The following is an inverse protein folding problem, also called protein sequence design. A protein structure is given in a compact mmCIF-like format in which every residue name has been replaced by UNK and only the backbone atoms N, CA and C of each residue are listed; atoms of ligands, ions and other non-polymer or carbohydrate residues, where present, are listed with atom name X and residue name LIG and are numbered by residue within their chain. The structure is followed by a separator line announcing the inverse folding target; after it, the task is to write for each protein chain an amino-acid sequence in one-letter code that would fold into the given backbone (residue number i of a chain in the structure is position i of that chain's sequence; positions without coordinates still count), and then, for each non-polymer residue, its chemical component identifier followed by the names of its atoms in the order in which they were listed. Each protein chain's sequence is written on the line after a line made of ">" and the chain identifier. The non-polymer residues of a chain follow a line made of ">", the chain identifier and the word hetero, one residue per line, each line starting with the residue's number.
data_IF_773446537434
#
_entry.id   IF_773446537434
#
_cell.length_a   1.000
_cell.length_b   1.000
_cell.length_c   1.000
_cell.angle_alpha   90.00
_cell.angle_beta   90.00
_cell.angle_gamma   90.00
#
_symmetry.space_group_name_H-M   'P 1'
#
loop_
_entity.id
_entity.type
_entity.pdbx_description
1 polymer ?
#
# COMPACT_ATOMS: atom_id res chain seq x y z
N UNK A 1 -16.28 -16.58 34.70
CA UNK A 1 -17.30 -16.54 33.67
C UNK A 1 -16.82 -15.81 32.74
N UNK A 2 -16.91 -16.03 31.24
CA UNK A 2 -16.69 -15.01 30.35
C UNK A 2 -17.43 -13.97 30.50
N UNK A 3 -16.97 -12.83 30.57
CA UNK A 3 -18.44 -11.53 30.74
C UNK A 3 -18.30 -11.38 29.53
N UNK A 4 -19.75 -10.88 29.35
CA UNK A 4 -20.11 -11.26 27.80
C UNK A 4 -19.58 -9.72 27.50
N UNK A 5 -19.66 -8.37 28.69
CA UNK A 5 -18.95 -7.28 27.53
C UNK A 5 -17.75 -7.41 27.30
N UNK A 6 -16.91 -7.95 27.94
CA UNK A 6 -15.20 -8.48 28.06
C UNK A 6 -15.11 -8.84 25.84
N UNK A 7 -16.21 -10.04 26.18
CA UNK A 7 -16.38 -10.75 24.85
C UNK A 7 -16.67 -10.26 23.24
N UNK A 8 -17.69 -9.17 23.54
CA UNK A 8 -18.27 -7.58 22.72
C UNK A 8 -16.99 -7.20 22.29
N UNK A 9 -16.54 -6.46 23.41
CA UNK A 9 -14.98 -5.65 23.38
C UNK A 9 -13.99 -6.40 22.30
N UNK A 10 -13.91 -7.64 22.98
CA UNK A 10 -12.64 -8.57 22.08
C UNK A 10 -12.60 -8.55 20.51
N UNK A 11 -13.90 -8.98 19.97
CA UNK A 11 -14.84 -9.06 18.74
C UNK A 11 -14.41 -7.93 18.24
N UNK A 12 -14.90 -7.10 18.32
CA UNK A 12 -14.92 -5.43 17.65
C UNK A 12 -13.49 -5.11 17.72
N UNK A 13 -12.83 -5.01 18.26
CA UNK A 13 -11.10 -4.93 18.46
C UNK A 13 -10.32 -6.00 17.31
N UNK A 14 -10.85 -7.38 16.98
CA UNK A 14 -10.83 -8.71 16.47
C UNK A 14 -11.14 -8.20 14.75
N UNK A 15 -12.44 -7.51 14.84
CA UNK A 15 -13.04 -7.02 13.42
C UNK A 15 -11.45 -5.92 13.01
N UNK A 16 -11.68 -4.49 13.91
CA UNK A 16 -10.85 -3.48 12.98
C UNK A 16 -9.22 -4.17 12.41
N UNK A 17 -8.57 -4.86 13.88
CA UNK A 17 -7.34 -5.30 13.52
C UNK A 17 -7.63 -5.87 11.81
N UNK A 18 -8.68 -7.36 11.99
CA UNK A 18 -8.46 -8.36 11.18
C UNK A 18 -8.87 -7.31 9.49
N UNK A 19 -9.61 -6.27 9.65
CA UNK A 19 -9.69 -5.59 8.77
C UNK A 19 -8.59 -4.76 8.10
N UNK A 20 -7.91 -4.21 8.66
CA UNK A 20 -6.61 -3.57 9.10
C UNK A 20 -5.41 -4.33 8.47
N UNK A 21 -5.47 -5.29 8.91
CA UNK A 21 -4.40 -6.13 8.23
C UNK A 21 -4.90 -6.70 6.88
N UNK A 22 -5.67 -7.02 6.73
CA UNK A 22 -6.93 -7.16 5.41
C UNK A 22 -6.52 -6.63 3.75
N UNK A 23 -6.73 -4.90 4.75
CA UNK A 23 -6.34 -3.79 3.26
C UNK A 23 -4.55 -3.25 3.78
N UNK A 24 -4.40 -3.66 4.59
CA UNK A 24 -2.82 -2.87 4.64
C UNK A 24 -1.72 -4.18 3.97
N UNK A 25 0.33 -3.57 3.36
CA UNK A 25 0.52 -4.34 2.66
C UNK A 25 1.48 -5.08 3.45
N UNK A 26 1.62 -5.03 5.04
CA UNK A 26 2.23 -5.93 5.56
C UNK A 26 2.28 -7.20 5.43
N UNK A 27 0.97 -8.29 5.42
CA UNK A 27 0.57 -9.52 5.68
C UNK A 27 0.31 -10.22 4.03
N UNK A 28 0.88 -8.89 2.71
CA UNK A 28 -0.03 -9.67 1.74
C UNK A 28 0.96 -10.07 0.72
N UNK A 29 1.56 -10.99 1.03
CA UNK A 29 2.89 -11.65 -0.31
C UNK A 29 1.25 -12.45 -0.84
N UNK A 30 1.09 -12.63 -2.32
CA UNK A 30 -0.13 -13.48 -2.78
C UNK A 30 0.52 -14.98 -2.60
N UNK A 31 1.33 -15.91 -1.81
CA UNK A 31 1.59 -16.77 -0.92
C UNK A 31 1.26 -16.95 0.41
N UNK A 32 1.00 -15.79 1.30
CA UNK A 32 0.57 -15.98 2.51
C UNK A 32 -0.47 -17.00 2.72
N UNK A 33 -0.42 -17.96 3.58
CA UNK A 33 -2.13 -18.68 3.43
C UNK A 33 -2.91 -17.64 4.67
N UNK A 34 -3.71 -17.57 4.21
CA UNK A 34 -5.34 -17.28 4.93
C UNK A 34 -5.27 -17.35 6.31
N UNK A 35 -5.25 -18.57 6.66
CA UNK A 35 -5.32 -18.87 8.23
C UNK A 35 -3.87 -18.14 8.40
N UNK A 36 -2.71 -17.65 8.19
CA UNK A 36 -1.61 -17.01 8.90
C UNK A 36 -2.48 -15.97 9.08
N UNK A 37 -2.61 -14.94 8.30
CA UNK A 37 -3.49 -14.06 8.54
C UNK A 37 -4.45 -13.37 9.33
N UNK A 38 -5.26 -14.29 9.56
CA UNK A 38 -6.20 -14.28 10.59
C UNK A 38 -5.70 -14.58 12.02
N UNK A 39 -4.63 -15.61 12.36
CA UNK A 39 -3.84 -16.02 13.59
C UNK A 39 -2.86 -14.59 14.06
N UNK A 40 -2.46 -13.64 13.45
CA UNK A 40 -1.88 -12.64 13.06
C UNK A 40 -2.47 -11.72 13.60
N UNK A 41 -3.74 -11.46 13.01
CA UNK A 41 -4.97 -10.24 13.34
C UNK A 41 -5.22 -11.03 14.74
N UNK A 42 -5.80 -12.41 15.14
CA UNK A 42 -5.98 -12.55 16.30
C UNK A 42 -5.34 -12.27 17.43
N UNK A 43 -3.54 -12.39 17.57
CA UNK A 43 -2.72 -12.31 18.08
C UNK A 43 -2.73 -10.49 18.67
N UNK A 44 -2.26 -10.16 17.07
CA UNK A 44 -2.80 -8.05 17.46
C UNK A 44 -4.19 -7.87 18.68
N UNK A 45 -5.46 -8.59 18.22
CA UNK A 45 -6.39 -8.55 19.08
C UNK A 45 -6.10 -8.46 20.56
N UNK A 46 -5.27 -9.85 20.98
CA UNK A 46 -5.36 -10.41 22.22
C UNK A 46 -3.94 -9.07 23.04
N UNK A 47 -3.02 -8.17 22.16
CA UNK A 47 -2.10 -8.20 22.56
C UNK A 47 -2.88 -6.25 22.99
N UNK A 48 -3.95 -5.75 22.08
CA UNK A 48 -4.56 -4.29 22.21
C UNK A 48 -5.55 -4.43 23.29
N UNK A 49 -6.25 -5.88 23.78
CA UNK A 49 -7.07 -5.96 24.08
C UNK A 49 -7.14 -5.53 25.76
N UNK A 50 -5.93 -5.11 26.24
CA UNK A 50 -5.24 -4.84 27.80
C UNK A 50 -5.48 -3.45 27.68
N UNK A 51 -5.27 -2.68 26.10
CA UNK A 51 -5.47 -1.25 26.12
C UNK A 51 -6.51 -0.75 26.19
N UNK A 52 -7.01 -1.20 25.27
CA UNK A 52 -8.77 -0.79 24.69
C UNK A 52 -9.72 -0.16 25.60
N UNK A 53 -10.31 0.59 25.54
CA UNK A 53 -11.10 0.80 26.97
C UNK A 53 -12.63 0.10 26.20
N UNK A 54 -12.79 -0.85 27.39
CA UNK A 54 -13.85 -1.45 27.38
C UNK A 54 -15.14 -0.66 27.14
N UNK A 55 -16.18 -1.40 25.92
CA UNK A 55 -17.67 -0.96 25.47
C UNK A 55 -18.96 -1.33 26.39
N UNK A 56 -19.40 -0.61 26.81
CA UNK A 56 -20.66 -1.30 27.24
C UNK A 56 -21.75 -1.56 26.42
N UNK A 57 -21.97 -2.72 26.73
CA UNK A 57 -22.41 -3.39 25.59
C UNK A 57 -24.24 -3.02 25.08
N UNK A 58 -24.54 -1.99 25.29
CA UNK A 58 -25.63 -1.35 25.17
C UNK A 58 -26.35 -1.09 23.43
N UNK A 59 -25.63 -2.48 22.90
CA UNK A 59 -26.08 -1.98 21.15
C UNK A 59 -27.68 -2.16 21.14
N UNK A 60 -28.18 -0.82 20.37
CA UNK A 60 -29.25 -0.51 19.96
C UNK A 60 -30.33 -1.66 18.90
N UNK A 61 -31.14 -2.75 19.35
CA UNK A 61 -31.33 -3.43 18.51
C UNK A 61 -30.66 -4.90 19.12
N UNK A 62 -30.15 -5.20 19.65
CA UNK A 62 -29.77 -6.48 20.12
C UNK A 62 -28.50 -6.92 19.18
N UNK A 63 -28.63 -8.01 18.29
CA UNK A 63 -27.50 -8.21 17.35
C UNK A 63 -27.72 -8.05 16.34
N UNK A 64 -28.70 -7.34 15.68
CA UNK A 64 -28.18 -6.27 14.61
C UNK A 64 -27.70 -5.15 14.60
N UNK A 65 -27.57 -4.37 15.78
CA UNK A 65 -26.97 -3.13 16.47
C UNK A 65 -25.10 -3.54 16.74
N UNK A 66 -25.43 -4.59 17.70
CA UNK A 66 -24.08 -5.54 17.19
C UNK A 66 -22.96 -5.91 15.86
N UNK A 67 -23.56 -5.87 14.97
CA UNK A 67 -23.33 -6.37 13.17
C UNK A 67 -23.54 -4.86 12.64
N UNK A 68 -23.77 -4.40 13.12
CA UNK A 68 -23.60 -3.05 12.46
C UNK A 68 -22.39 -2.21 12.90
N UNK A 69 -22.19 -2.42 14.63
CA UNK A 69 -21.23 -1.84 15.39
C UNK A 69 -19.90 -2.28 14.51
N UNK A 70 -19.91 -3.87 14.35
CA UNK A 70 -18.55 -5.00 13.64
C UNK A 70 -18.88 -4.68 12.32
N UNK A 71 -19.93 -3.84 11.72
CA UNK A 71 -19.20 -3.44 10.18
C UNK A 71 -18.84 -1.99 10.17
N UNK A 72 -19.10 -1.14 11.21
CA UNK A 72 -18.25 0.08 11.43
C UNK A 72 -16.51 0.38 11.61
N UNK A 73 -16.51 -1.11 12.77
CA UNK A 73 -15.56 -1.17 13.17
C UNK A 73 -14.29 -2.13 11.81
N UNK A 74 -15.10 -2.90 11.16
CA UNK A 74 -14.51 -3.36 10.00
C UNK A 74 -13.80 -1.66 8.63
N UNK A 75 -15.12 -0.98 8.78
CA UNK A 75 -15.08 -0.03 7.38
C UNK A 75 -13.85 0.90 8.01
N UNK A 76 -13.55 1.62 9.90
CA UNK A 76 -12.21 2.05 10.17
C UNK A 76 -10.92 1.34 9.84
N UNK A 77 -11.12 -0.23 10.33
CA UNK A 77 -10.00 -1.23 9.91
C UNK A 77 -9.58 -1.47 8.34
N UNK A 78 -10.52 -0.99 7.07
CA UNK A 78 -10.56 -1.25 5.81
C UNK A 78 -9.69 -0.05 5.07
N UNK A 79 -10.34 1.32 5.75
CA UNK A 79 -9.57 2.84 5.40
C UNK A 79 -8.50 2.91 6.33
N UNK A 80 -7.65 2.85 7.41
CA UNK A 80 -6.37 2.86 7.82
C UNK A 80 -5.39 1.80 6.60
N UNK A 81 -6.04 0.40 6.85
CA UNK A 81 -5.06 -0.30 5.98
C UNK A 81 -5.19 0.08 4.72
N UNK A 82 -5.90 0.69 3.63
CA UNK A 82 -6.03 1.35 2.51
C UNK A 82 -5.09 2.63 2.40
N UNK A 83 -4.44 3.16 3.20
CA UNK A 83 -3.60 4.36 3.78
C UNK A 83 -2.30 4.06 3.35
N UNK A 84 -2.26 2.83 4.15
CA UNK A 84 -1.11 2.59 4.76
C UNK A 84 -0.69 1.54 2.89
N UNK A 85 -1.31 0.74 2.56
CA UNK A 85 -1.51 0.15 1.55
C UNK A 85 -1.01 1.27 0.20
N UNK A 86 -1.50 2.22 0.19
CA UNK A 86 -1.16 2.94 -1.12
C UNK A 86 0.74 3.61 -1.08
N UNK A 87 1.35 3.24 0.05
CA UNK A 87 2.98 2.92 0.00
C UNK A 87 3.23 2.36 -0.56
N UNK A 88 2.59 0.91 -0.74
CA UNK A 88 3.43 0.16 -1.53
C UNK A 88 3.05 0.00 -3.20
N UNK A 89 1.51 0.72 -3.07
CA UNK A 89 0.95 0.39 -4.07
C UNK A 89 1.70 1.52 -4.93
N UNK A 90 1.90 2.65 -4.44
CA UNK A 90 3.09 3.53 -4.79
C UNK A 90 4.18 3.30 -5.97
N UNK A 91 5.24 2.42 -5.15
CA UNK A 91 6.45 1.62 -5.59
C UNK A 91 5.42 0.61 -6.65
N UNK A 92 4.79 -0.02 -6.69
CA UNK A 92 4.26 -0.94 -7.73
C UNK A 92 4.10 -0.36 -9.02
N UNK A 93 2.89 0.71 -8.55
CA UNK A 93 2.66 1.47 -9.97
C UNK A 93 3.62 2.22 -10.73
N UNK A 94 4.93 2.74 -10.14
CA UNK A 94 5.88 3.16 -10.31
C UNK A 94 7.02 2.46 -11.47
N UNK A 95 6.80 1.01 -10.68
CA UNK A 95 7.46 0.28 -11.72
C UNK A 95 7.12 -0.39 -13.04
N UNK A 96 5.66 -0.52 -12.44
CA UNK A 96 4.60 -0.33 -13.94
C UNK A 96 5.04 0.35 -14.89
N UNK A 97 4.94 1.87 -14.70
CA UNK A 97 5.12 2.92 -15.68
C UNK A 97 6.70 2.70 -15.74
N UNK A 98 7.81 1.86 -15.26
CA UNK A 98 9.04 2.07 -16.06
C UNK A 98 9.01 0.96 -16.88
N UNK A 99 8.44 -0.18 -16.60
CA UNK A 99 8.38 -1.32 -17.31
C UNK A 99 7.72 -0.86 -18.59
N UNK A 100 5.92 -0.09 -18.79
CA UNK A 100 5.70 0.10 -19.66
C UNK A 100 6.74 1.03 -20.74
N UNK A 101 7.37 1.89 -20.12
CA UNK A 101 8.52 2.81 -20.97
C UNK A 101 9.74 1.86 -21.81
N UNK A 102 10.02 0.96 -20.82
CA UNK A 102 11.77 0.34 -21.15
C UNK A 102 11.37 -0.88 -22.41
N UNK A 103 9.90 -1.02 -22.61
CA UNK A 103 9.09 -1.93 -23.41
C UNK A 103 9.11 -3.55 -22.96
N UNK A 104 9.21 -3.95 -21.62
CA UNK A 104 9.04 -5.18 -20.89
C UNK A 104 7.44 -5.13 -20.83
N UNK A 105 6.66 -4.77 -21.21
CA UNK A 105 5.40 -4.77 -21.40
C UNK A 105 4.93 -5.86 -22.69
N UNK A 106 5.59 -5.51 -23.51
CA UNK A 106 5.88 -6.31 -24.29
C UNK A 106 5.95 -7.62 -24.40
N UNK A 107 6.90 -8.05 -23.85
CA UNK A 107 6.65 -10.05 -23.13
C UNK A 107 5.49 -10.13 -22.53
N UNK A 108 4.60 -10.00 -22.32
CA UNK A 108 3.59 -9.81 -21.40
C UNK A 108 2.84 -10.48 -22.49
N UNK A 109 2.76 -9.63 -23.73
CA UNK A 109 2.02 -10.28 -24.44
C UNK A 109 2.30 -11.28 -25.77
N UNK A 110 3.35 -11.64 -25.49
CA UNK A 110 3.80 -13.04 -25.97
C UNK A 110 3.68 -14.01 -25.61
N UNK A 111 3.56 -14.04 -23.96
CA UNK A 111 3.10 -15.25 -22.84
C UNK A 111 1.89 -15.03 -21.92
N UNK A 112 1.41 -15.01 -22.67
CA UNK A 112 -0.38 -14.70 -21.86
C UNK A 112 -0.29 -16.16 -20.48
N UNK A 113 0.26 -17.17 -20.72
CA UNK A 113 -0.03 -18.35 -20.10
C UNK A 113 0.53 -18.14 -18.98
N UNK A 114 1.26 -17.13 -18.54
CA UNK A 114 2.64 -17.07 -17.46
C UNK A 114 1.33 -16.34 -16.37
N UNK A 115 0.33 -15.66 -17.03
CA UNK A 115 -0.92 -15.17 -15.61
C UNK A 115 -0.25 -13.83 -14.59
N UNK A 116 1.18 -13.62 -14.85
CA UNK A 116 1.97 -13.02 -13.89
C UNK A 116 1.67 -11.36 -14.39
N UNK A 117 0.82 -11.17 -13.88
CA UNK A 117 0.50 -9.53 -14.49
C UNK A 117 1.91 -8.44 -13.80
N UNK A 118 2.74 -8.86 -12.63
CA UNK A 118 3.41 -8.51 -12.17
C UNK A 118 4.68 -8.12 -13.20
N UNK A 119 4.55 -6.91 -13.17
CA UNK A 119 6.04 -6.57 -14.02
C UNK A 119 7.40 -6.29 -13.56
N UNK A 120 8.61 -6.75 -13.97
CA UNK A 120 10.01 -6.88 -13.72
C UNK A 120 10.12 -6.25 -12.16
N UNK A 121 9.86 -4.79 -12.88
CA UNK A 121 10.36 -3.97 -12.05
C UNK A 121 9.18 -3.27 -10.74
N UNK A 122 8.34 -3.47 -11.24
CA UNK A 122 7.28 -3.23 -10.22
C UNK A 122 7.04 -4.38 -9.21
N UNK A 123 7.34 -5.70 -9.24
CA UNK A 123 8.12 -6.43 -8.42
C UNK A 123 9.50 -6.13 -7.83
N UNK A 124 10.28 -5.95 -7.93
CA UNK A 124 11.61 -5.31 -8.00
C UNK A 124 11.53 -4.11 -6.65
N UNK A 125 10.42 -3.14 -7.20
CA UNK A 125 10.62 -2.33 -6.08
C UNK A 125 9.56 -2.81 -5.35
N UNK A 126 8.16 -3.39 -5.28
CA UNK A 126 7.49 -3.65 -3.84
C UNK A 126 8.43 -4.44 -3.01
N UNK A 127 9.32 -5.04 -3.51
CA UNK A 127 9.86 -6.06 -2.41
C UNK A 127 11.31 -5.45 -1.99
N UNK A 128 12.14 -4.32 -2.56
CA UNK A 128 12.69 -3.23 -1.88
C UNK A 128 12.13 -2.65 -1.00
N UNK A 129 11.17 -1.97 -1.04
CA UNK A 129 10.26 -0.83 -0.54
C UNK A 129 9.98 -1.81 1.04
N UNK A 130 10.00 -3.11 0.61
CA UNK A 130 9.18 -3.74 1.89
C UNK A 130 11.05 -4.01 2.76
N UNK A 131 11.34 -4.73 2.02
CA UNK A 131 12.87 -4.42 2.94
C UNK A 131 12.95 -3.02 3.79
N UNK A 132 13.37 -2.08 2.81
CA UNK A 132 13.84 -0.98 3.49
C UNK A 132 12.42 -0.79 4.43
N UNK A 133 10.82 -1.00 4.64
CA UNK A 133 10.11 -0.44 5.54
C UNK A 133 10.15 -1.72 6.81
N UNK A 134 10.91 -3.01 6.63
CA UNK A 134 11.22 -3.60 8.15
C UNK A 134 12.19 -3.03 8.46
N UNK A 135 13.63 -2.58 7.79
CA UNK A 135 14.73 -2.05 8.30
C UNK A 135 14.30 -0.46 9.04
N UNK A 136 13.10 0.00 8.44
CA UNK A 136 13.21 1.18 9.27
C UNK A 136 11.78 1.37 10.41
N UNK A 137 11.96 0.22 11.08
CA UNK A 137 10.43 -0.28 11.83
C UNK A 137 9.32 0.52 11.31
N UNK A 138 9.00 0.52 10.06
CA UNK A 138 7.46 0.76 9.55
C UNK A 138 6.67 -0.14 9.94
N UNK A 139 6.95 -1.15 10.50
CA UNK A 139 5.82 -2.24 11.02
C UNK A 139 5.45 -1.47 12.32
N UNK A 140 6.09 -1.26 13.42
CA UNK A 140 5.64 -0.32 14.44
C UNK A 140 5.06 1.06 14.04
N UNK A 141 5.01 1.35 12.94
CA UNK A 141 4.08 2.63 12.77
C UNK A 141 2.87 1.88 12.76
N UNK A 142 2.83 0.68 11.98
CA UNK A 142 1.29 0.47 11.93
C UNK A 142 0.94 -0.32 12.80
N UNK A 143 1.55 -0.35 13.42
CA UNK A 143 0.75 -0.81 14.79
C UNK A 143 0.88 -0.05 15.78
N UNK A 144 1.65 0.91 16.18
CA UNK A 144 1.39 2.16 16.87
C UNK A 144 -0.20 3.03 16.28
N UNK A 145 -0.05 3.32 14.71
CA UNK A 145 -1.37 3.87 14.20
C UNK A 145 -2.85 3.15 14.62
N UNK A 146 -2.77 1.58 14.46
CA UNK A 146 -3.83 0.79 14.92
C UNK A 146 -3.93 1.24 16.78
N UNK A 147 -3.01 0.91 17.35
CA UNK A 147 -3.63 1.08 18.75
C UNK A 147 -3.89 2.52 19.24
N UNK A 148 -3.28 3.85 18.04
CA UNK A 148 -3.63 5.26 18.33
C UNK A 148 -4.83 5.09 17.75
N UNK A 149 -5.70 4.58 16.84
CA UNK A 149 -6.79 4.27 16.71
C UNK A 149 -7.94 4.04 17.51
N UNK A 150 -7.95 3.69 18.79
CA UNK A 150 -8.84 3.11 19.29
C UNK A 150 -9.00 3.94 20.08
N UNK A 151 -7.74 4.52 20.61
CA UNK A 151 -7.62 6.30 21.29
C UNK A 151 -8.57 7.22 20.81
N UNK A 152 -8.29 7.62 19.45
CA UNK A 152 -8.69 8.94 18.76
C UNK A 152 -10.37 8.00 18.29
N UNK A 153 -10.64 7.21 17.95
CA UNK A 153 -11.97 7.03 17.54
C UNK A 153 -12.39 4.94 18.47
N UNK A 154 -12.93 5.61 19.28
CA UNK A 154 -13.57 4.68 20.77
C UNK A 154 -14.12 3.74 19.63
N UNK A 155 -14.61 2.92 20.28
CA UNK A 155 -15.65 1.60 19.96
C UNK A 155 -16.75 2.07 19.50
N UNK A 156 -17.56 1.50 18.30
CA UNK A 156 -18.53 2.56 17.98
C UNK A 156 -18.74 4.31 17.87
N UNK A 157 -17.43 4.57 17.61
CA UNK A 157 -17.96 6.01 17.56
C UNK A 157 -17.02 6.59 16.62
N UNK A 158 -17.32 6.00 15.35
CA UNK A 158 -16.50 6.42 13.83
C UNK A 158 -17.98 7.23 13.05
N UNK A 159 -17.60 8.34 12.85
CA UNK A 159 -18.14 9.09 12.05
C UNK A 159 -17.47 9.63 10.60
N UNK A 160 -17.33 8.46 9.94
CA UNK A 160 -17.47 9.09 8.29
C UNK A 160 -17.81 10.26 7.98
N UNK A 161 -16.90 11.63 8.11
CA UNK A 161 -17.48 12.65 7.52
C UNK A 161 -16.67 12.59 6.67
N UNK A 162 -17.30 14.13 5.51
CA UNK A 162 -16.84 14.35 4.24
C UNK A 162 -15.48 15.11 4.20
N UNK A 163 -15.31 15.36 5.54
CA UNK A 163 -13.16 15.92 5.87
C UNK A 163 -12.79 14.73 6.04
N UNK A 164 -12.80 13.19 6.00
CA UNK A 164 -12.11 11.90 6.17
C UNK A 164 -12.48 11.41 4.62
N UNK A 165 -13.35 11.54 3.96
CA UNK A 165 -13.02 11.03 2.55
C UNK A 165 -11.98 11.95 1.82
N UNK A 166 -12.32 13.55 2.13
CA UNK A 166 -11.06 14.45 1.03
C UNK A 166 -10.00 14.27 1.78
N UNK A 167 -9.49 13.98 2.98
CA UNK A 167 -8.64 13.54 2.96
C UNK A 167 -7.83 12.46 2.83
N UNK A 168 -8.48 11.39 2.53
CA UNK A 168 -8.18 10.42 1.92
C UNK A 168 -7.82 10.11 0.32
N UNK A 169 -9.00 11.10 -0.58
CA UNK A 169 -8.24 11.34 -1.45
C UNK A 169 -6.97 12.01 -2.00
N UNK A 170 -6.88 13.08 -1.09
CA UNK A 170 -5.78 13.62 -1.36
C UNK A 170 -4.35 12.77 -1.16
N UNK A 171 -4.80 11.94 -0.04
CA UNK A 171 -3.49 10.78 -0.08
C UNK A 171 -3.15 10.18 -1.20
N UNK A 172 -4.07 9.81 -1.94
CA UNK A 172 -4.49 8.45 -2.93
C UNK A 172 -3.45 9.69 -4.10
N UNK A 173 -3.95 10.90 -4.13
CA UNK A 173 -3.37 11.95 -5.41
C UNK A 173 -2.09 12.08 -5.22
N UNK A 174 -1.69 12.28 -3.91
CA UNK A 174 -0.51 12.84 -3.76
C UNK A 174 0.46 11.20 -4.07
N UNK A 175 0.02 9.80 -3.66
CA UNK A 175 0.61 8.93 -3.87
C UNK A 175 0.63 8.37 -5.12
N UNK A 176 -0.34 8.72 -5.99
CA UNK A 176 -0.33 8.37 -7.45
C UNK A 176 0.92 9.71 -7.98
N UNK A 177 0.90 10.83 -7.69
CA UNK A 177 1.72 11.53 -8.37
C UNK A 177 3.94 10.83 -7.68
N UNK A 178 3.22 10.60 -6.55
CA UNK A 178 5.32 10.17 -6.06
C UNK A 178 5.01 8.37 -6.82
N UNK A 179 4.35 7.97 -7.17
CA UNK A 179 4.76 7.00 -8.47
C UNK A 179 5.46 7.61 -9.77
N UNK A 180 4.56 8.60 -10.38
CA UNK A 180 5.10 8.91 -11.28
C UNK A 180 6.20 9.68 -10.88
N UNK A 181 6.83 10.32 -10.36
CA UNK A 181 8.26 11.08 -9.95
C UNK A 181 8.72 9.92 -9.38
N UNK A 182 8.58 8.73 -8.67
CA UNK A 182 9.54 7.62 -8.83
C UNK A 182 9.91 6.99 -10.07
N UNK A 183 9.60 6.75 -10.92
CA UNK A 183 9.46 6.81 -12.27
C UNK A 183 9.88 7.67 -13.23
N UNK A 184 9.79 8.95 -13.21
CA UNK A 184 10.75 9.78 -13.85
C UNK A 184 11.52 9.83 -14.55
N UNK A 185 12.65 9.60 -13.56
CA UNK A 185 13.83 9.47 -14.02
C UNK A 185 14.48 8.30 -15.49
N UNK A 186 13.63 7.30 -14.88
CA UNK A 186 13.92 6.11 -16.21
C UNK A 186 12.73 6.91 -17.33
N UNK A 187 11.87 7.27 -17.03
CA UNK A 187 11.23 7.59 -18.27
C UNK A 187 11.98 8.14 -19.04
N UNK A 188 12.71 9.80 -18.17
CA UNK A 188 13.36 10.74 -19.16
C UNK A 188 14.71 9.63 -19.75
N UNK A 189 14.95 8.82 -19.48
CA UNK A 189 16.47 8.52 -20.22
C UNK A 189 15.70 7.56 -21.38
N UNK A 190 14.53 7.11 -21.63
CA UNK A 190 13.74 5.69 -22.12
C UNK A 190 12.81 6.81 -23.10
N UNK A 191 12.90 8.07 -23.26
CA UNK A 191 12.07 8.97 -23.98
C UNK A 191 13.74 9.72 -24.29
N UNK A 192 14.72 10.16 -24.04
CA UNK A 192 15.99 10.63 -24.88
C UNK A 192 16.34 9.86 -25.92
N UNK A 193 16.30 7.76 -25.02
CA UNK A 193 16.78 7.34 -26.17
C UNK A 193 15.69 7.04 -27.17
N UNK A 194 14.54 7.53 -26.88
CA UNK A 194 13.30 7.13 -28.28
C UNK A 194 13.23 8.39 -29.80
N UNK A 195 14.09 9.45 -29.19
CA UNK A 195 14.03 10.72 -29.58
C UNK A 195 15.75 10.53 -30.38
N UNK A 196 16.70 9.90 -30.01
CA UNK A 196 18.21 9.41 -30.66
C UNK A 196 17.36 8.32 -31.49
N UNK A 197 16.72 7.32 -31.49
CA UNK A 197 16.02 5.91 -32.05
C UNK A 197 15.65 6.63 -33.50
N UNK A 198 14.43 7.47 -33.14
CA UNK A 198 13.69 8.29 -34.19
C UNK A 198 14.65 9.07 -35.17
N UNK A 199 15.58 9.65 -34.66
CA UNK A 199 16.27 10.34 -35.41
C UNK A 199 17.08 9.27 -36.53
N UNK A 200 17.70 8.52 -35.51
CA UNK A 200 18.16 7.48 -36.48
C UNK A 200 17.70 6.41 -37.62
N UNK A 201 16.19 6.48 -37.24
CA UNK A 201 15.41 6.04 -38.18
C UNK A 201 15.54 6.93 -39.52
N UNK A 202 15.57 8.55 -38.92
CA UNK A 202 15.44 9.18 -40.43
C UNK A 202 16.66 9.01 -41.10
N UNK A 203 17.88 8.67 -40.61
CA UNK A 203 19.33 9.04 -41.32
C UNK A 203 19.55 7.37 -41.90
N UNK A 204 19.50 6.58 -41.32
CA UNK A 204 19.48 5.19 -41.33
C UNK A 204 18.05 4.16 -41.47
N UNK A 205 17.73 4.55 -42.73
CA UNK A 205 16.01 3.63 -42.65
C UNK A 205 16.45 1.84 -43.39
N UNK A 206 17.82 1.93 -43.54
CA UNK A 206 17.66 -0.23 -43.85
C UNK A 206 18.35 -0.34 -42.37
N UNK A 207 18.20 0.08 -40.83
CA UNK A 207 18.35 -0.57 -39.80
C UNK A 207 17.62 -0.95 -39.52
N UNK A 208 17.50 -1.99 -38.57
CA UNK A 208 16.01 -2.16 -37.79
C UNK A 208 16.67 -1.83 -36.12
N UNK A 209 15.42 -0.62 -36.45
CA UNK A 209 15.73 0.27 -35.22
C UNK A 209 14.69 -0.46 -34.15
N UNK A 210 13.63 -1.34 -34.38
CA UNK A 210 13.00 -2.38 -33.11
C UNK A 210 13.64 -3.15 -32.71
N UNK A 211 14.88 -3.55 -33.44
CA UNK A 211 15.50 -4.80 -33.07
C UNK A 211 16.57 -4.18 -32.01
N UNK A 212 16.84 -2.95 -32.44
CA UNK A 212 18.17 -2.09 -31.79
C UNK A 212 17.66 -1.79 -30.92
N UNK A 213 16.45 -0.74 -30.45
CA UNK A 213 16.12 0.02 -29.48
C UNK A 213 15.36 -0.67 -28.21
N UNK A 214 14.86 -2.11 -28.07
CA UNK A 214 14.76 -1.99 -27.04
C UNK A 214 15.27 -3.10 -26.06
N UNK A 215 16.82 -3.74 -26.89
CA UNK A 215 18.00 -3.87 -25.69
C UNK A 215 18.60 -2.88 -25.26
N UNK A 216 18.28 -1.29 -25.90
CA UNK A 216 19.02 -0.05 -25.57
C UNK A 216 18.35 0.67 -24.22
N UNK A 217 17.01 0.40 -24.93
CA UNK A 217 15.68 1.08 -23.10
C UNK A 217 15.82 0.12 -22.27
N UNK A 218 16.16 -1.27 -22.43
CA UNK A 218 16.11 -2.00 -21.10
C UNK A 218 17.31 -1.75 -20.61
N UNK A 219 18.57 -1.89 -20.86
CA UNK A 219 19.82 -2.02 -20.58
C UNK A 219 19.81 -0.54 -19.94
N UNK A 220 19.29 0.53 -20.42
CA UNK A 220 19.82 2.12 -19.85
C UNK A 220 18.66 2.02 -18.49
N UNK A 221 17.67 1.78 -19.28
CA UNK A 221 16.49 1.92 -18.43
C UNK A 221 17.16 1.13 -16.97
N UNK A 222 17.50 -0.16 -16.47
CA UNK A 222 18.28 -0.63 -15.74
C UNK A 222 19.25 -0.20 -14.89
N UNK A 223 20.46 0.45 -16.03
CA UNK A 223 21.10 0.99 -15.15
C UNK A 223 20.81 2.39 -14.64
N UNK A 224 19.92 3.06 -15.33
CA UNK A 224 19.25 4.17 -14.63
C UNK A 224 18.57 3.99 -13.45
N UNK A 225 18.14 2.91 -13.37
CA UNK A 225 17.86 2.21 -11.89
C UNK A 225 18.39 1.71 -11.16
N UNK A 226 19.84 1.11 -11.22
CA UNK A 226 21.01 0.98 -10.77
C UNK A 226 21.31 2.09 -9.64
N UNK A 227 21.34 3.22 -10.61
CA UNK A 227 21.79 4.24 -9.83
C UNK A 227 21.04 4.92 -8.63
N UNK A 228 19.32 4.76 -9.08
CA UNK A 228 18.44 5.31 -7.98
C UNK A 228 18.77 4.82 -6.87
N UNK A 229 19.46 3.44 -6.81
CA UNK A 229 18.89 2.09 -5.61
C UNK A 229 19.50 3.53 -4.22
N UNK A 230 20.42 3.92 -4.21
CA UNK A 230 20.97 4.62 -2.67
C UNK A 230 20.05 5.59 -2.40
N UNK A 231 19.27 6.46 -3.12
CA UNK A 231 18.71 7.73 -3.27
C UNK A 231 16.92 7.10 -2.46
N UNK A 232 16.67 5.37 -2.73
CA UNK A 232 15.43 4.84 -2.38
C UNK A 232 14.98 4.92 -0.83
N UNK A 233 15.97 4.70 0.03
CA UNK A 233 16.72 4.76 1.20
C UNK A 233 16.18 6.10 1.48
N UNK A 234 16.26 7.19 1.10
CA UNK A 234 15.83 8.53 1.51
C UNK A 234 14.47 8.63 1.34
N UNK A 235 13.93 8.26 -0.08
CA UNK A 235 12.62 8.83 -0.64
C UNK A 235 11.44 7.88 0.43
N UNK A 236 12.25 6.53 0.69
CA UNK A 236 11.67 5.54 1.59
C UNK A 236 10.96 5.91 2.96
N UNK A 237 12.13 6.65 3.68
CA UNK A 237 12.22 7.37 4.92
C UNK A 237 11.06 8.38 4.78
N UNK A 238 10.98 9.26 3.81
CA UNK A 238 10.43 10.31 3.75
C UNK A 238 8.76 9.78 3.51
N UNK A 239 8.50 8.65 2.93
CA UNK A 239 7.29 7.62 2.47
C UNK A 239 6.82 7.12 4.02
N UNK A 240 7.54 6.55 5.04
CA UNK A 240 7.49 5.96 6.01
C UNK A 240 6.40 7.21 7.18
N UNK A 241 7.62 7.90 6.90
CA UNK A 241 7.12 9.26 7.47
C UNK A 241 5.35 9.67 7.45
N UNK A 242 5.49 10.18 5.98
CA UNK A 242 4.12 10.20 5.63
C UNK A 242 2.93 9.59 6.01
N UNK A 243 2.97 8.48 6.23
CA UNK A 243 2.34 7.16 6.26
C UNK A 243 1.93 7.47 7.40
N UNK A 244 2.55 7.75 8.68
CA UNK A 244 2.62 7.76 9.92
C UNK A 244 1.76 9.34 10.29
N UNK A 245 1.71 10.19 9.16
CA UNK A 245 1.25 11.59 9.82
C UNK A 245 -0.23 11.48 8.81
N UNK A 246 -0.43 10.76 7.92
CA UNK A 246 -1.60 10.29 7.38
C UNK A 246 -2.71 9.54 8.19
N UNK A 247 -1.90 8.22 8.18
CA UNK A 247 -2.72 7.43 9.20
C UNK A 247 -3.52 8.63 11.07
N UNK A 248 -2.95 9.23 11.26
CA UNK A 248 -3.09 10.43 12.08
C UNK A 248 -4.43 10.96 11.64
N UNK A 249 -4.14 12.00 10.69
CA UNK A 249 -4.87 13.12 9.54
C UNK A 249 -6.22 12.04 9.32
N UNK A 250 -6.48 10.02 8.77
CA UNK A 250 -7.45 9.68 8.95
C UNK A 250 -8.26 9.47 10.30
N UNK A 251 -7.28 9.26 11.17
CA UNK A 251 -7.77 9.05 12.87
C UNK A 251 -8.29 10.09 12.87
N UNK A 252 -7.75 10.95 12.47
CA UNK A 252 -8.83 12.38 13.42
C UNK A 252 -10.29 12.96 12.35
N UNK A 253 -10.04 12.40 11.34
CA UNK A 253 -11.11 13.00 10.36
C UNK A 253 -12.49 11.70 10.93
N UNK A 254 -11.99 10.43 11.45
CA UNK A 254 -12.93 9.82 11.52
C UNK A 254 -13.75 9.73 12.99
N UNK A 255 -13.03 10.71 13.90
CA UNK A 255 -13.63 11.05 15.36
C UNK A 255 -14.60 12.32 15.15
N UNK A 256 -15.11 12.58 14.37
CA UNK A 256 -15.92 13.31 14.58
C UNK A 256 -14.96 14.88 14.86
#
# INVERSE_FOLDING_TARGET
>A
MLNYEAAATFILIFVRASAFLAAGPLFFFPNVPRPLKAFMAFVLAVVLFPVVPGVEPDFPGGLLGFALAAAEEAGVGLVLGFVTSLVFQSLAVAGQIMDIQMGFFMANLFDPAMGHQATISSRFLYLLGMVLFLILDGHHVLIAGLARSYELVPLTGAALDGTTTLAVVKIFARMAALAVQIAAPVVAVVLIIDICLGLLGRTAPEMNIFMLGFPLKIALGILTLSVMVPLFGVVFRAMVRMMEQDLYTVIRGLSG
#
